data_IF_376640898337
#
_entry.id   IF_376640898337
#
_cell.length_a   1.000
_cell.length_b   1.000
_cell.length_c   1.000
_cell.angle_alpha   90.00
_cell.angle_beta   90.00
_cell.angle_gamma   90.00
#
_symmetry.space_group_name_H-M   'P 1'
#
loop_
_entity.id
_entity.type
_entity.pdbx_description
1 polymer ?
#
# COMPACT_ATOMS: atom_id res chain seq x y z
N UNK A 1 12.70 25.86 43.03
CA UNK A 1 13.67 25.14 41.99
C UNK A 1 12.68 23.78 42.01
N UNK A 2 12.03 23.54 41.81
CA UNK A 2 11.63 21.98 41.39
C UNK A 2 12.09 21.45 39.95
N UNK A 3 12.94 20.57 40.18
CA UNK A 3 14.27 19.54 39.43
C UNK A 3 12.83 18.25 38.33
N UNK A 4 12.60 18.63 37.20
CA UNK A 4 11.50 17.82 36.52
C UNK A 4 12.50 16.70 36.01
N UNK A 5 12.91 16.10 36.79
CA UNK A 5 13.97 14.52 35.75
C UNK A 5 12.83 14.10 34.99
N UNK A 6 12.97 14.06 33.77
CA UNK A 6 12.65 13.82 32.17
C UNK A 6 13.69 12.35 32.40
N UNK A 7 12.50 11.02 32.71
CA UNK A 7 13.19 10.02 32.32
C UNK A 7 13.16 9.33 30.84
N UNK A 8 14.08 9.81 30.05
CA UNK A 8 14.74 9.15 28.89
C UNK A 8 14.04 7.59 28.61
N UNK A 9 13.36 7.07 28.52
CA UNK A 9 13.06 5.23 28.20
C UNK A 9 14.13 4.89 27.23
N UNK A 10 15.19 5.10 27.11
CA UNK A 10 16.14 4.22 26.22
C UNK A 10 15.68 3.06 25.55
N UNK A 11 14.66 2.69 24.37
CA UNK A 11 14.57 1.28 24.47
C UNK A 11 15.56 0.69 23.43
N UNK A 12 16.26 -0.26 24.54
CA UNK A 12 17.33 -0.84 23.84
C UNK A 12 16.63 -1.67 23.12
N UNK A 13 17.33 -1.70 21.80
CA UNK A 13 17.17 -2.90 20.40
C UNK A 13 17.83 -4.00 21.02
N UNK A 14 17.04 -5.24 20.89
CA UNK A 14 17.86 -6.32 21.23
C UNK A 14 18.61 -7.06 20.19
N UNK A 15 19.65 -7.61 20.32
CA UNK A 15 20.47 -7.66 19.32
C UNK A 15 19.58 -9.14 18.43
N UNK A 16 19.68 -8.73 17.01
CA UNK A 16 19.39 -9.35 16.43
C UNK A 16 19.17 -11.48 16.54
N UNK A 17 19.94 -11.46 16.93
CA UNK A 17 20.07 -12.86 17.88
C UNK A 17 19.34 -13.47 19.13
N UNK A 18 18.79 -12.26 19.89
CA UNK A 18 18.15 -12.42 20.73
C UNK A 18 16.49 -12.63 20.39
N UNK A 19 15.92 -11.43 19.18
CA UNK A 19 15.02 -11.41 19.28
C UNK A 19 14.92 -13.35 18.10
N UNK A 20 15.10 -13.88 17.37
CA UNK A 20 15.76 -14.97 16.51
C UNK A 20 15.38 -16.13 17.69
N UNK A 21 16.04 -16.02 18.95
CA UNK A 21 15.68 -17.04 19.93
C UNK A 21 14.15 -16.83 20.69
N UNK A 22 13.79 -15.25 20.85
CA UNK A 22 12.61 -15.23 21.17
C UNK A 22 11.46 -15.72 19.79
N UNK A 23 11.78 -15.38 19.05
CA UNK A 23 10.71 -15.87 17.87
C UNK A 23 10.90 -17.89 17.99
N UNK A 24 11.81 -18.71 18.16
CA UNK A 24 12.52 -20.13 18.08
C UNK A 24 11.18 -20.35 19.30
N UNK A 25 11.04 -19.66 20.60
CA UNK A 25 10.58 -19.84 21.56
C UNK A 25 9.05 -20.16 21.48
N UNK A 26 8.73 -18.78 20.84
CA UNK A 26 6.93 -18.76 20.51
C UNK A 26 7.30 -19.67 19.44
N UNK A 27 7.59 -20.37 18.32
CA UNK A 27 7.28 -21.13 17.15
C UNK A 27 7.79 -22.38 18.12
N UNK A 28 8.25 -22.85 19.14
CA UNK A 28 8.53 -23.90 19.81
C UNK A 28 6.96 -24.28 20.77
N UNK A 29 6.06 -23.46 20.68
CA UNK A 29 4.81 -23.76 21.48
C UNK A 29 3.61 -24.33 20.96
N UNK A 30 3.16 -25.28 21.49
CA UNK A 30 1.77 -26.19 20.68
C UNK A 30 1.44 -25.40 20.43
N UNK A 31 0.52 -24.46 20.69
CA UNK A 31 -0.67 -23.74 20.31
C UNK A 31 -0.16 -22.90 18.85
N UNK A 32 1.31 -22.39 18.87
CA UNK A 32 1.77 -22.12 17.69
C UNK A 32 2.39 -22.79 16.65
N UNK A 33 3.02 -24.06 16.74
CA UNK A 33 2.97 -25.34 15.81
C UNK A 33 1.51 -25.32 15.44
N UNK A 34 0.41 -25.78 16.19
CA UNK A 34 -0.95 -26.04 15.54
C UNK A 34 -1.17 -25.30 15.01
N UNK A 35 -1.14 -23.39 14.78
CA UNK A 35 -1.12 -22.66 14.02
C UNK A 35 -1.01 -21.88 13.03
N UNK A 36 0.73 -22.95 12.90
CA UNK A 36 1.68 -22.88 11.52
C UNK A 36 1.27 -24.00 10.86
N UNK A 37 0.54 -25.44 11.82
CA UNK A 37 0.18 -26.64 10.66
C UNK A 37 -1.31 -25.97 10.10
N UNK A 38 -2.10 -25.81 11.11
CA UNK A 38 -3.63 -24.94 10.26
C UNK A 38 -2.82 -24.57 8.92
N UNK A 39 -2.32 -23.37 8.47
CA UNK A 39 -2.14 -22.67 7.70
C UNK A 39 -1.83 -23.28 6.40
N UNK A 40 -0.65 -24.33 6.54
CA UNK A 40 -0.26 -25.64 5.14
C UNK A 40 -1.18 -26.38 5.21
N UNK A 41 -1.99 -27.24 5.75
CA UNK A 41 -2.89 -27.86 5.79
C UNK A 41 -4.40 -27.36 5.12
N UNK A 42 -4.69 -26.31 5.36
CA UNK A 42 -5.91 -25.48 4.43
C UNK A 42 -5.62 -24.62 3.74
N UNK A 43 -4.26 -24.81 2.57
CA UNK A 43 -3.65 -23.98 1.82
C UNK A 43 -4.82 -24.08 0.56
N UNK A 44 -5.54 -25.51 0.09
CA UNK A 44 -6.23 -25.65 -0.74
C UNK A 44 -7.54 -25.04 -0.47
N UNK A 45 -8.53 -24.85 0.98
CA UNK A 45 -9.28 -23.61 1.53
C UNK A 45 -8.59 -21.88 1.06
N UNK A 46 -7.41 -21.98 1.56
CA UNK A 46 -6.90 -20.64 1.06
C UNK A 46 -7.20 -19.93 0.31
N UNK A 47 -6.76 -21.35 -1.27
CA UNK A 47 -7.36 -20.91 -2.54
C UNK A 47 -8.52 -20.94 -3.04
N UNK A 48 -9.58 -21.75 -2.47
CA UNK A 48 -11.09 -21.65 -2.74
C UNK A 48 -11.04 -20.26 -2.28
N UNK A 49 -10.85 -19.63 -1.37
CA UNK A 49 -11.01 -18.24 -0.53
C UNK A 49 -10.41 -17.57 -1.42
N UNK A 50 -9.54 -17.31 -1.72
CA UNK A 50 -8.67 -16.35 -3.07
C UNK A 50 -9.74 -16.32 -4.08
N UNK A 51 -9.87 -17.60 -4.77
CA UNK A 51 -10.96 -17.34 -5.99
C UNK A 51 -12.50 -16.67 -5.44
N UNK A 52 -13.00 -17.12 -4.21
CA UNK A 52 -14.29 -16.54 -4.15
C UNK A 52 -14.30 -14.96 -4.04
N UNK A 53 -13.21 -14.61 -3.31
CA UNK A 53 -13.23 -13.17 -2.74
C UNK A 53 -12.33 -12.22 -4.10
N UNK A 54 -12.32 -12.51 -5.08
CA UNK A 54 -11.87 -11.95 -6.03
C UNK A 54 -12.92 -12.05 -7.16
N UNK A 55 -14.01 -12.95 -7.11
CA UNK A 55 -14.78 -13.18 -8.02
C UNK A 55 -16.06 -11.91 -7.82
N UNK A 56 -15.84 -11.25 -6.83
CA UNK A 56 -16.32 -9.91 -6.38
C UNK A 56 -15.89 -8.91 -6.64
N UNK A 57 -16.78 -8.16 -7.76
CA UNK A 57 -16.32 -7.11 -8.36
C UNK A 57 -15.83 -5.92 -6.96
N UNK A 58 -14.32 -5.44 -7.19
CA UNK A 58 -14.34 -4.19 -6.46
C UNK A 58 -13.84 -3.29 -6.74
N UNK A 59 -14.23 -2.74 -7.79
CA UNK A 59 -13.18 -1.31 -8.22
C UNK A 59 -12.77 -0.39 -7.27
N UNK A 60 -11.45 0.33 -7.17
CA UNK A 60 -11.44 1.85 -6.00
C UNK A 60 -12.59 2.82 -6.00
N UNK A 61 -13.31 2.91 -4.81
CA UNK A 61 -14.24 3.69 -4.68
C UNK A 61 -15.63 2.94 -4.62
N UNK A 62 -15.63 1.76 -4.96
CA UNK A 62 -16.91 0.44 -5.18
C UNK A 62 -17.11 -0.51 -4.52
N UNK A 63 -16.01 -0.69 -3.45
CA UNK A 63 -15.71 -1.87 -2.73
C UNK A 63 -16.77 -2.54 -1.68
N UNK A 64 -18.20 -1.67 -1.35
CA UNK A 64 -18.72 -2.16 -0.44
C UNK A 64 -19.06 -3.59 -1.01
N UNK A 65 -19.58 -4.42 -1.75
CA UNK A 65 -19.81 -5.35 -1.73
C UNK A 65 -18.87 -6.64 -1.15
N UNK A 66 -17.67 -6.44 -1.86
CA UNK A 66 -16.62 -7.36 -1.17
C UNK A 66 -16.12 -6.48 0.11
N UNK A 67 -16.29 -5.24 0.92
CA UNK A 67 -16.27 -5.09 2.17
C UNK A 67 -17.59 -6.28 2.94
N UNK A 68 -18.52 -6.33 2.57
CA UNK A 68 -19.61 -6.51 3.35
C UNK A 68 -19.49 -8.65 3.28
N UNK A 69 -19.18 -8.87 2.07
CA UNK A 69 -18.85 -10.33 2.43
C UNK A 69 -17.39 -10.82 3.20
N UNK A 70 -16.48 -10.13 3.24
CA UNK A 70 -15.59 -9.98 4.14
C UNK A 70 -15.55 -9.83 5.24
N UNK A 71 -16.72 -8.85 5.79
CA UNK A 71 -16.80 -8.70 7.33
C UNK A 71 -17.33 -9.63 7.72
N UNK A 72 -18.76 -10.41 7.25
CA UNK A 72 -18.96 -11.53 7.54
C UNK A 72 -18.51 -12.91 7.62
N UNK A 73 -17.01 -13.24 6.65
CA UNK A 73 -16.06 -13.63 6.72
C UNK A 73 -14.83 -13.95 8.08
N UNK A 74 -14.73 -12.81 8.53
CA UNK A 74 -14.12 -12.38 9.87
C UNK A 74 -15.21 -13.21 11.31
N UNK A 75 -15.82 -12.28 10.68
CA UNK A 75 -17.25 -12.80 11.96
C UNK A 75 -16.88 -14.60 11.79
N UNK A 76 -17.20 -15.02 10.35
CA UNK A 76 -17.26 -16.63 10.73
C UNK A 76 -15.65 -16.77 11.04
N UNK A 77 -14.39 -16.39 11.03
CA UNK A 77 -13.59 -17.40 11.54
C UNK A 77 -13.32 -16.60 13.00
N UNK A 78 -14.49 -15.54 13.66
CA UNK A 78 -14.39 -15.93 15.07
C UNK A 78 -13.70 -14.61 15.36
N UNK A 79 -13.65 -13.71 15.40
CA UNK A 79 -13.05 -12.79 15.27
C UNK A 79 -13.82 -11.45 15.93
N UNK A 80 -13.43 -10.32 16.69
CA UNK A 80 -14.54 -9.66 17.94
C UNK A 80 -14.50 -8.42 17.09
N UNK A 81 -15.64 -7.45 17.05
CA UNK A 81 -15.69 -6.16 17.10
C UNK A 81 -15.70 -5.97 15.67
N UNK A 82 -16.25 -6.83 14.70
CA UNK A 82 -16.29 -6.91 13.35
C UNK A 82 -16.83 -5.34 12.73
N UNK A 83 -16.67 -4.74 12.28
CA UNK A 83 -17.39 -3.50 11.85
C UNK A 83 -16.83 -2.42 10.21
N UNK A 84 -17.32 -2.35 9.76
CA UNK A 84 -17.35 -1.12 8.45
C UNK A 84 -17.24 0.07 9.07
N UNK A 85 -15.95 1.02 8.75
CA UNK A 85 -15.76 2.20 9.02
C UNK A 85 -16.64 3.37 8.25
N UNK A 86 -16.77 4.59 8.28
CA UNK A 86 -17.03 5.49 7.81
C UNK A 86 -16.08 5.65 5.92
N UNK A 87 -15.27 5.13 6.38
CA UNK A 87 -14.08 5.36 5.07
C UNK A 87 -15.02 4.28 4.29
N UNK A 88 -15.38 2.97 4.51
CA UNK A 88 -15.76 1.52 4.27
C UNK A 88 -14.48 0.78 4.51
N UNK A 89 -13.69 0.56 5.22
CA UNK A 89 -13.09 -0.36 5.85
C UNK A 89 -13.73 -1.16 6.64
N UNK A 90 -13.50 -2.64 6.97
CA UNK A 90 -14.02 -3.75 7.51
C UNK A 90 -12.66 -3.96 8.49
N UNK A 91 -12.98 -3.31 9.74
CA UNK A 91 -11.95 -3.71 10.96
C UNK A 91 -12.70 -5.13 12.01
N UNK A 92 -11.46 -5.83 12.60
CA UNK A 92 -12.41 -6.27 13.24
C UNK A 92 -10.57 -7.31 14.07
N UNK A 93 -10.90 -7.42 15.51
CA UNK A 93 -10.10 -7.75 16.66
C UNK A 93 -9.71 -8.94 16.96
N UNK A 94 -8.68 -9.43 17.03
CA UNK A 94 -8.31 -10.79 17.77
C UNK A 94 -7.94 -9.87 19.34
N UNK A 95 -8.56 -10.45 20.12
CA UNK A 95 -8.41 -9.88 21.39
C UNK A 95 -7.19 -10.14 22.09
N UNK A 96 -6.34 -9.45 22.54
CA UNK A 96 -5.08 -10.14 23.49
C UNK A 96 -6.02 -10.11 25.11
N UNK A 97 -4.95 -10.06 26.06
CA UNK A 97 -4.87 -10.24 27.13
C UNK A 97 -5.66 -8.86 27.77
N UNK A 98 -5.28 -7.28 27.07
CA UNK A 98 -5.27 -6.28 27.22
C UNK A 98 -4.22 -5.13 27.75
N UNK A 99 -3.21 -6.07 27.86
CA UNK A 99 -2.00 -5.63 28.59
C UNK A 99 -0.66 -4.94 27.52
N UNK A 100 -0.97 -6.06 25.94
CA UNK A 100 -0.27 -5.34 25.13
C UNK A 100 -0.60 -4.56 23.95
N UNK A 101 0.44 -4.19 23.09
CA UNK A 101 0.01 -3.30 21.82
C UNK A 101 -1.03 -3.41 20.91
N UNK A 102 -1.76 -2.64 20.30
CA UNK A 102 -2.35 -3.33 18.93
C UNK A 102 -1.71 -3.03 18.15
N UNK A 103 -1.40 -4.09 17.18
CA UNK A 103 -0.70 -4.18 15.92
C UNK A 103 -1.87 -4.36 14.87
N UNK A 104 -1.85 -3.63 13.68
CA UNK A 104 -2.11 -4.39 12.27
C UNK A 104 -1.74 -5.09 11.51
N UNK A 105 -2.84 -5.85 11.21
CA UNK A 105 -2.31 -6.59 9.90
C UNK A 105 -3.56 -6.26 9.12
N UNK A 106 -3.17 -5.83 7.53
CA UNK A 106 -3.83 -5.19 7.03
C UNK A 106 -3.69 -5.88 5.50
N UNK A 107 -4.97 -6.07 4.68
CA UNK A 107 -4.68 -5.98 3.74
C UNK A 107 -6.17 -5.26 2.24
N UNK A 108 -5.67 -4.61 1.43
CA UNK A 108 -6.43 -3.74 0.94
C UNK A 108 -8.01 -4.57 -0.07
N UNK A 109 -9.16 -4.22 -0.01
CA UNK A 109 -10.33 -4.96 -1.14
C UNK A 109 -10.15 -4.34 -2.23
N UNK A 110 -10.07 -3.04 -2.84
CA UNK A 110 -9.74 -2.46 -4.11
C UNK A 110 -9.16 -3.76 -5.13
N UNK A 111 -9.18 -3.05 -6.31
CA UNK A 111 -8.25 -3.62 -7.54
C UNK A 111 -8.46 -2.23 -8.71
N UNK A 112 -7.10 -2.20 -9.70
CA UNK A 112 -7.27 -1.31 -10.61
C UNK A 112 -8.39 -1.62 -11.69
N UNK A 113 -9.15 -2.88 -11.41
CA UNK A 113 -9.87 -2.80 -12.84
C UNK A 113 -11.38 -2.21 -12.52
N UNK A 114 -12.20 -1.88 -13.51
CA UNK A 114 -13.54 -1.45 -13.42
C UNK A 114 -14.34 -2.74 -13.41
N UNK A 115 -15.45 -2.54 -12.69
CA UNK A 115 -16.27 -3.42 -12.56
C UNK A 115 -16.94 -4.08 -13.47
N UNK A 116 -16.50 -3.63 -15.01
CA UNK A 116 -17.22 -4.70 -16.00
C UNK A 116 -16.09 -5.28 -16.52
N UNK A 117 -14.97 -5.47 -15.90
CA UNK A 117 -14.10 -6.82 -16.34
C UNK A 117 -14.67 -7.67 -15.89
N UNK A 118 -13.84 -8.78 -16.79
CA UNK A 118 -13.82 -10.14 -16.80
C UNK A 118 -13.35 -11.12 -15.41
N UNK A 119 -13.97 -11.18 -14.58
CA UNK A 119 -13.36 -12.08 -13.29
C UNK A 119 -13.40 -13.57 -13.27
N UNK A 120 -13.51 -13.95 -14.59
CA UNK A 120 -13.57 -15.09 -14.20
C UNK A 120 -12.21 -15.88 -14.53
N UNK A 121 -11.94 -17.14 -13.61
CA UNK A 121 -10.94 -17.41 -13.47
C UNK A 121 -10.18 -18.56 -14.41
N UNK A 122 -9.00 -18.79 -15.20
CA UNK A 122 -8.60 -19.40 -15.97
C UNK A 122 -7.20 -20.27 -15.49
N UNK A 123 -7.35 -21.35 -15.15
CA UNK A 123 -6.52 -22.17 -14.59
C UNK A 123 -5.34 -22.39 -16.16
N UNK A 124 -4.04 -22.72 -15.74
CA UNK A 124 -3.35 -23.03 -16.81
C UNK A 124 -1.35 -23.37 -16.61
N UNK A 125 -1.35 -24.17 -16.64
CA UNK A 125 0.15 -24.26 -15.95
C UNK A 125 0.52 -24.43 -14.08
N UNK A 126 -0.21 -24.23 -13.81
CA UNK A 126 -0.71 -24.64 -12.02
C UNK A 126 -0.58 -22.68 -11.97
N UNK A 127 -1.01 -22.38 -12.70
CA UNK A 127 -1.51 -20.48 -12.33
C UNK A 127 -2.82 -20.24 -12.63
N UNK A 128 -3.34 -19.39 -11.64
CA UNK A 128 -4.73 -18.79 -12.03
C UNK A 128 -4.61 -17.73 -12.58
N UNK A 129 -5.60 -16.90 -13.78
CA UNK A 129 -5.10 -15.99 -14.52
C UNK A 129 -6.94 -15.24 -13.89
N UNK A 130 -7.17 -14.25 -13.42
CA UNK A 130 -8.07 -12.97 -13.28
C UNK A 130 -7.67 -11.81 -12.39
N UNK A 131 -8.06 -11.34 -12.79
CA UNK A 131 -7.75 -9.77 -12.97
C UNK A 131 -7.96 -9.15 -10.96
N UNK A 132 -7.09 -8.86 -10.62
CA UNK A 132 -7.16 -8.94 -8.95
C UNK A 132 -7.35 -9.82 -8.29
N UNK A 133 -6.31 -11.40 -8.49
CA UNK A 133 -6.37 -12.53 -8.46
C UNK A 133 -5.11 -12.09 -7.23
N UNK A 134 -4.22 -11.67 -7.62
CA UNK A 134 -2.54 -11.48 -6.70
C UNK A 134 -2.87 -10.05 -5.99
N UNK A 135 -3.76 -9.01 -6.41
CA UNK A 135 -3.86 -7.96 -6.05
C UNK A 135 -5.08 -7.43 -5.93
N UNK A 136 -5.95 -7.45 -4.48
CA UNK A 136 -5.32 -8.13 -3.49
C UNK A 136 -5.95 -9.48 -3.17
N UNK A 137 -6.04 -10.00 -4.02
CA UNK A 137 -7.32 -11.63 -3.52
C UNK A 137 -6.97 -12.24 -2.35
N UNK A 138 -5.44 -12.70 -3.22
CA UNK A 138 -4.67 -13.66 -2.55
C UNK A 138 -4.32 -13.36 -1.01
N UNK A 139 -4.12 -11.92 -0.71
CA UNK A 139 -3.73 -11.35 0.94
C UNK A 139 -4.66 -11.11 1.59
N UNK A 140 -6.09 -10.63 1.50
CA UNK A 140 -6.85 -10.54 1.82
C UNK A 140 -7.76 -12.51 2.11
N UNK A 141 -7.40 -13.27 1.62
CA UNK A 141 -8.11 -15.21 2.00
C UNK A 141 -6.40 -15.44 2.73
N UNK A 142 -5.09 -14.95 2.73
CA UNK A 142 -3.62 -14.95 3.30
C UNK A 142 -4.37 -15.04 5.06
N UNK A 143 -4.67 -13.25 5.27
CA UNK A 143 -5.22 -12.76 6.43
C UNK A 143 -6.59 -13.65 6.91
N UNK A 144 -7.44 -13.97 6.38
CA UNK A 144 -8.35 -15.05 7.20
C UNK A 144 -7.81 -15.85 7.15
N UNK A 145 -6.99 -16.85 6.30
CA UNK A 145 -6.43 -18.20 7.45
C UNK A 145 -5.86 -17.97 8.07
N UNK A 146 -5.38 -16.31 8.79
CA UNK A 146 -4.00 -16.35 9.76
C UNK A 146 -5.24 -16.33 10.66
N UNK A 147 -6.52 -15.75 10.97
CA UNK A 147 -7.61 -15.42 11.83
C UNK A 147 -7.79 -17.06 12.27
N UNK A 148 -8.34 -17.45 11.39
CA UNK A 148 -9.08 -19.09 11.54
C UNK A 148 -7.86 -19.81 11.86
N UNK A 149 -6.23 -19.93 12.03
CA UNK A 149 -5.44 -20.28 12.33
C UNK A 149 -5.37 -20.03 14.02
N UNK A 150 -5.57 -18.58 14.53
CA UNK A 150 -5.49 -18.22 15.61
C UNK A 150 -6.83 -18.85 16.62
N UNK A 151 -7.87 -18.85 16.07
CA UNK A 151 -9.07 -19.53 16.48
C UNK A 151 -8.77 -21.13 16.97
N UNK A 152 -8.27 -21.36 15.56
CA UNK A 152 -8.45 -23.15 16.29
C UNK A 152 -7.15 -23.40 17.25
N UNK A 153 -6.33 -23.12 16.91
CA UNK A 153 -5.35 -23.33 18.17
C UNK A 153 -5.34 -22.86 19.28
N UNK A 154 -6.08 -21.58 19.11
CA UNK A 154 -6.72 -21.06 20.68
C UNK A 154 -5.18 -20.37 21.20
N UNK A 155 -5.26 -19.78 20.39
CA UNK A 155 -3.87 -18.94 20.73
C UNK A 155 -3.92 -17.82 21.10
N UNK A 156 -3.53 -17.24 22.47
CA UNK A 156 -3.66 -16.27 23.64
C UNK A 156 -2.26 -15.41 22.91
N UNK A 157 -2.98 -14.17 22.99
CA UNK A 157 -1.53 -12.99 22.92
C UNK A 157 -1.87 -12.42 23.90
N UNK A 158 -0.82 -11.30 24.48
CA UNK A 158 -0.38 -10.12 25.45
C UNK A 158 -1.68 -8.98 24.85
N UNK A 159 -0.68 -8.98 23.53
CA UNK A 159 -1.25 -7.23 22.79
C UNK A 159 -2.88 -8.11 21.62
N UNK A 160 -3.72 -6.94 21.07
CA UNK A 160 -4.62 -7.02 20.38
C UNK A 160 -3.84 -7.01 18.37
N UNK A 161 -4.72 -7.72 18.20
CA UNK A 161 -4.47 -7.78 16.38
C UNK A 161 -5.23 -7.26 15.86
N UNK A 162 -5.25 -6.28 15.24
CA UNK A 162 -6.28 -5.15 14.23
C UNK A 162 -6.19 -6.23 12.98
N UNK A 163 -7.26 -6.98 12.92
CA UNK A 163 -7.46 -7.03 11.35
C UNK A 163 -8.24 -6.08 10.23
N UNK A 164 -7.60 -5.39 9.06
CA UNK A 164 -8.28 -4.61 8.49
C UNK A 164 -7.99 -4.70 7.02
N UNK A 165 -9.16 -4.93 6.58
CA UNK A 165 -9.45 -4.74 5.10
C UNK A 165 -10.01 -3.46 4.68
N UNK A 166 -8.82 -2.72 3.93
CA UNK A 166 -9.19 -1.31 4.17
C UNK A 166 -9.40 -1.18 2.36
N UNK A 167 -9.84 0.08 2.40
CA UNK A 167 -10.77 0.86 1.06
C UNK A 167 -9.59 1.63 0.32
N UNK A 168 -9.38 1.99 -1.15
CA UNK A 168 -9.20 2.92 -1.68
C UNK A 168 -7.38 3.02 -1.74
N UNK A 169 -6.64 1.38 -1.64
CA UNK A 169 -5.56 1.41 -1.83
C UNK A 169 -4.76 2.36 -3.31
N UNK A 170 -5.18 1.62 -4.17
CA UNK A 170 -5.18 1.84 -5.44
C UNK A 170 -5.24 3.04 -6.01
N UNK A 171 -4.60 3.36 -7.11
CA UNK A 171 -4.77 4.48 -8.17
C UNK A 171 -5.21 6.00 -7.38
N UNK A 172 -6.17 6.50 -7.97
CA UNK A 172 -6.46 7.85 -7.48
C UNK A 172 -6.92 7.19 -5.64
N UNK A 173 -7.51 5.80 -5.65
CA UNK A 173 -8.03 6.08 -4.07
C UNK A 173 -7.16 7.01 -2.85
N UNK A 174 -5.61 6.75 -3.32
CA UNK A 174 -4.70 7.47 -2.24
C UNK A 174 -4.60 7.36 -0.89
N UNK A 175 -4.55 5.52 -0.61
CA UNK A 175 -4.71 5.16 0.14
C UNK A 175 -5.79 5.84 1.02
N UNK A 176 -6.83 6.23 0.88
CA UNK A 176 -7.88 6.63 1.80
C UNK A 176 -8.81 5.94 2.32
N UNK A 177 -7.72 4.32 2.84
CA UNK A 177 -8.75 3.14 3.72
C UNK A 177 -7.43 3.86 4.72
N UNK A 178 -6.41 3.62 5.07
CA UNK A 178 -5.10 3.70 6.10
C UNK A 178 -5.37 5.20 6.13
N UNK A 179 -5.29 6.43 5.51
CA UNK A 179 -5.61 7.30 5.74
C UNK A 179 -6.20 7.97 7.11
N UNK A 180 -7.69 7.25 6.61
CA UNK A 180 -9.17 7.37 7.40
C UNK A 180 -8.72 5.92 8.75
N UNK A 181 -7.93 5.53 8.71
CA UNK A 181 -7.85 4.69 10.07
C UNK A 181 -6.49 4.78 10.98
N UNK A 182 -5.52 5.45 10.41
CA UNK A 182 -4.66 6.70 11.03
C UNK A 182 -5.05 7.65 11.69
N UNK A 183 -6.28 8.53 11.06
CA UNK A 183 -6.65 9.71 11.96
C UNK A 183 -7.58 9.49 13.05
N UNK A 184 -8.23 8.39 12.94
CA UNK A 184 -8.96 7.92 13.86
C UNK A 184 -8.42 6.89 14.90
N UNK A 185 -7.19 6.39 15.19
CA UNK A 185 -6.45 5.50 15.72
C UNK A 185 -5.41 5.76 15.84
N UNK A 186 -4.59 6.30 17.55
CA UNK A 186 -3.72 6.49 17.59
C UNK A 186 -3.05 5.80 18.74
N UNK A 187 -3.56 4.60 18.99
CA UNK A 187 -3.20 3.63 19.90
C UNK A 187 -2.91 2.50 18.90
N UNK A 188 -2.50 2.63 17.84
CA UNK A 188 -1.57 1.60 17.11
C UNK A 188 -0.25 1.75 16.78
N UNK A 189 0.41 0.48 17.34
CA UNK A 189 1.96 0.54 17.81
C UNK A 189 2.88 -0.25 16.67
N UNK A 190 2.26 -0.93 15.86
CA UNK A 190 3.00 -1.88 14.71
C UNK A 190 2.02 -1.81 13.28
N UNK A 191 2.38 -1.54 12.12
CA UNK A 191 1.36 -2.03 11.13
C UNK A 191 2.14 -3.08 10.14
N UNK A 192 1.34 -4.24 9.75
CA UNK A 192 2.29 -5.64 8.56
C UNK A 192 0.72 -4.94 7.51
N UNK A 193 1.10 -4.62 6.53
CA UNK A 193 0.43 -4.44 5.30
C UNK A 193 1.00 -5.68 4.55
N UNK A 194 0.01 -6.88 3.95
CA UNK A 194 -0.22 -7.76 2.79
C UNK A 194 -0.18 -7.58 1.54
N UNK A 195 0.27 -8.15 0.46
CA UNK A 195 0.80 -7.13 -0.73
C UNK A 195 0.89 -8.88 -1.45
N UNK A 196 0.59 -8.88 -3.01
CA UNK A 196 0.90 -9.76 -3.70
C UNK A 196 2.59 -9.94 -3.48
N UNK A 197 3.31 -11.27 -3.66
CA UNK A 197 4.78 -11.86 -3.86
C UNK A 197 5.05 -11.12 -5.06
N UNK A 198 5.49 -9.81 -4.52
CA UNK A 198 6.36 -9.23 -5.25
C UNK A 198 8.40 -9.90 -5.50
N UNK A 199 8.23 -11.04 -6.67
CA UNK A 199 9.76 -11.33 -6.66
C UNK A 199 9.63 -12.81 -6.41
N UNK A 200 10.65 -13.59 -7.34
CA UNK A 200 11.03 -14.67 -7.40
C UNK A 200 11.64 -15.29 -5.88
N UNK A 201 11.21 -16.16 -5.27
CA UNK A 201 12.07 -17.24 -4.16
C UNK A 201 12.24 -16.54 -3.04
N UNK A 202 11.06 -16.60 -2.19
CA UNK A 202 10.96 -16.54 -0.61
C UNK A 202 10.20 -15.29 -0.43
N UNK A 203 9.93 -15.02 0.71
CA UNK A 203 9.13 -13.93 1.02
C UNK A 203 9.57 -12.93 1.68
N UNK A 204 10.03 -11.75 0.79
CA UNK A 204 10.70 -10.54 1.45
C UNK A 204 10.19 -9.55 2.20
N UNK A 205 10.85 -8.84 2.60
CA UNK A 205 10.34 -7.64 3.64
C UNK A 205 10.48 -6.67 3.54
N UNK A 206 9.41 -5.69 2.71
CA UNK A 206 9.64 -4.26 2.03
C UNK A 206 9.63 -3.42 3.14
N UNK A 207 10.68 -2.41 3.74
CA UNK A 207 10.50 -1.72 5.02
C UNK A 207 11.19 -0.05 4.11
N UNK A 208 10.72 -0.04 2.64
CA UNK A 208 11.07 0.83 2.39
C UNK A 208 9.63 1.74 0.88
N UNK A 209 8.76 2.74 1.53
CA UNK A 209 7.43 3.04 0.58
C UNK A 209 8.46 4.28 0.11
N UNK A 210 7.96 3.85 -1.43
CA UNK A 210 7.95 5.17 -2.39
C UNK A 210 7.22 6.15 -2.48
N UNK A 211 7.02 7.02 -2.03
CA UNK A 211 5.99 8.33 -2.28
C UNK A 211 5.56 8.31 -3.48
N UNK A 212 4.47 8.93 -3.97
CA UNK A 212 3.99 9.58 -4.88
C UNK A 212 3.16 10.97 -4.81
N UNK A 213 3.73 11.64 -5.28
CA UNK A 213 2.71 13.20 -5.72
C UNK A 213 1.93 12.93 -7.02
N UNK A 214 0.38 13.32 -7.30
CA UNK A 214 0.04 13.20 -8.64
C UNK A 214 -0.66 14.66 -8.61
N UNK A 215 -0.56 15.38 -9.56
CA UNK A 215 -1.25 16.75 -10.16
C UNK A 215 -2.06 16.56 -11.65
N UNK A 216 -2.88 16.94 -11.11
CA UNK A 216 -4.06 17.66 -12.74
C UNK A 216 -3.54 19.43 -13.02
N UNK A 217 -3.15 19.55 -14.30
CA UNK A 217 -2.51 20.95 -14.41
C UNK A 217 -3.85 21.31 -15.28
N UNK A 218 -4.72 22.75 -15.21
CA UNK A 218 -5.75 22.62 -15.94
C UNK A 218 -4.94 24.28 -16.71
N UNK A 219 -4.79 24.31 -17.76
CA UNK A 219 -4.24 25.59 -18.59
C UNK A 219 -6.13 26.22 -19.10
N UNK A 220 -5.79 27.27 -18.94
CA UNK A 220 -7.06 28.12 -19.24
C UNK A 220 -6.61 28.95 -20.51
N UNK A 221 -7.50 29.33 -21.21
CA UNK A 221 -7.04 30.45 -22.28
C UNK A 221 -8.30 31.38 -22.73
N UNK A 222 -8.09 32.17 -24.11
CA UNK A 222 -9.55 32.98 -24.52
C UNK A 222 -10.56 32.21 -25.12
N UNK A 223 -9.82 30.97 -26.01
CA UNK A 223 -10.64 30.58 -26.95
C UNK A 223 -10.84 31.30 -28.49
N UNK A 224 -11.58 30.80 -29.20
CA UNK A 224 -11.64 31.77 -30.49
C UNK A 224 -11.71 31.49 -31.70
N UNK A 225 -11.90 31.42 -33.25
CA UNK A 225 -11.34 31.18 -34.60
C UNK A 225 -10.32 31.05 -34.42
N UNK A 226 -9.80 29.81 -35.27
CA UNK A 226 -8.32 30.11 -35.70
C UNK A 226 -7.79 31.10 -36.79
N UNK A 227 -8.88 31.39 -37.50
CA UNK A 227 -8.39 32.46 -38.46
C UNK A 227 -8.88 33.92 -37.67
N UNK A 228 -9.86 34.06 -37.88
CA UNK A 228 -10.55 35.17 -37.43
C UNK A 228 -9.67 35.80 -35.86
N UNK A 229 -9.32 35.21 -34.96
CA UNK A 229 -9.08 35.17 -33.67
C UNK A 229 -7.11 35.44 -33.82
N UNK A 230 -6.04 34.91 -34.55
CA UNK A 230 -4.89 34.62 -35.49
C UNK A 230 -4.79 35.68 -34.27
N UNK A 231 -3.47 35.66 -33.37
CA UNK A 231 -3.37 36.24 -32.52
C UNK A 231 -3.32 35.78 -30.66
N UNK A 232 -4.77 35.24 -30.53
CA UNK A 232 -4.96 34.92 -29.74
C UNK A 232 -4.07 33.55 -29.23
N UNK A 233 -3.92 33.34 -27.35
CA UNK A 233 -2.58 32.10 -27.00
C UNK A 233 -3.56 31.27 -27.09
N UNK A 234 -3.26 30.25 -27.07
CA UNK A 234 -4.30 28.76 -27.21
C UNK A 234 -3.70 28.23 -26.26
N UNK A 235 -4.19 27.26 -25.29
CA UNK A 235 -4.39 26.00 -24.05
C UNK A 235 -3.61 25.55 -24.49
N UNK A 236 -3.70 24.68 -25.68
CA UNK A 236 -3.04 23.76 -25.71
C UNK A 236 -1.51 23.97 -26.31
N UNK A 237 -1.48 25.45 -27.08
CA UNK A 237 0.26 25.78 -27.21
C UNK A 237 0.94 26.07 -25.74
N UNK A 238 0.24 26.47 -24.60
CA UNK A 238 0.68 26.43 -23.10
C UNK A 238 0.92 25.25 -22.73
N UNK A 239 0.27 23.96 -22.96
CA UNK A 239 0.15 22.87 -22.35
C UNK A 239 1.29 22.26 -23.15
N UNK A 240 2.15 23.01 -24.22
CA UNK A 240 2.81 21.91 -25.26
C UNK A 240 4.30 22.16 -24.70
N UNK A 241 4.18 23.70 -24.24
CA UNK A 241 5.24 24.53 -23.44
C UNK A 241 5.74 24.11 -22.29
N UNK A 242 4.62 23.82 -21.57
CA UNK A 242 4.52 23.35 -20.20
C UNK A 242 5.09 21.89 -20.15
N UNK A 243 4.80 20.99 -20.91
CA UNK A 243 6.04 19.52 -21.14
C UNK A 243 6.83 19.61 -21.38
N UNK A 244 7.42 20.22 -22.18
CA UNK A 244 8.84 20.54 -22.47
C UNK A 244 9.75 20.83 -21.15
N UNK A 245 9.25 22.08 -20.38
CA UNK A 245 9.84 22.70 -19.62
C UNK A 245 9.78 21.52 -18.38
N UNK A 246 9.24 20.66 -18.14
CA UNK A 246 8.94 19.50 -17.50
C UNK A 246 10.11 18.48 -17.65
N UNK A 247 9.64 18.68 -19.22
CA UNK A 247 10.97 16.98 -19.76
C UNK A 247 12.73 17.36 -19.33
N UNK A 248 12.52 19.05 -19.44
CA UNK A 248 14.17 19.76 -19.05
C UNK A 248 14.55 19.43 -17.81
N UNK A 249 13.29 19.42 -17.11
CA UNK A 249 13.82 18.76 -15.46
C UNK A 249 15.01 17.87 -15.64
N UNK A 250 16.44 18.02 -14.62
CA UNK A 250 17.06 16.81 -14.59
C UNK A 250 17.21 16.11 -12.87
N UNK A 251 17.16 15.25 -13.00
CA UNK A 251 17.23 14.48 -11.79
C UNK A 251 18.14 13.80 -11.59
N UNK A 252 18.85 13.32 -10.22
CA UNK A 252 19.68 12.31 -10.02
C UNK A 252 19.28 10.78 -10.09
N UNK A 253 20.62 10.18 -10.62
CA UNK A 253 20.50 8.48 -10.49
C UNK A 253 19.95 7.65 -9.50
N UNK A 254 20.63 8.54 -8.08
CA UNK A 254 20.25 8.32 -6.84
C UNK A 254 20.43 9.68 -5.68
N UNK A 255 19.46 9.26 -4.89
CA UNK A 255 18.35 8.64 -5.20
C UNK A 255 17.39 8.58 -6.32
N UNK A 256 16.71 7.43 -6.21
CA UNK A 256 15.53 7.14 -7.49
C UNK A 256 14.49 8.39 -7.24
N UNK A 257 14.37 8.85 -8.34
CA UNK A 257 13.14 9.69 -8.73
C UNK A 257 12.93 9.69 -9.64
N UNK A 258 11.69 9.68 -10.27
CA UNK A 258 11.12 9.36 -11.54
C UNK A 258 9.89 10.66 -11.42
N UNK A 259 9.75 11.32 -12.67
CA UNK A 259 8.34 12.14 -13.28
C UNK A 259 7.96 11.64 -14.51
N UNK A 260 6.29 11.75 -15.01
CA UNK A 260 5.49 11.64 -16.30
C UNK A 260 4.66 12.53 -16.05
N UNK A 261 4.18 13.10 -17.66
CA UNK A 261 3.10 13.82 -17.80
C UNK A 261 2.38 12.53 -19.04
N UNK A 262 1.50 11.50 -17.91
CA UNK A 262 0.52 10.79 -18.58
C UNK A 262 -0.27 10.89 -19.43
N UNK A 263 -0.69 11.76 -19.14
CA UNK A 263 -2.37 12.15 -20.01
C UNK A 263 -2.17 13.53 -19.89
N UNK A 264 -3.02 13.93 -21.08
CA UNK A 264 -2.74 15.14 -21.76
C UNK A 264 -4.10 15.33 -22.61
N UNK A 265 -4.97 16.36 -22.34
CA UNK A 265 -6.22 16.36 -22.80
C UNK A 265 -6.83 17.65 -23.30
N UNK A 266 -7.67 18.02 -24.29
CA UNK A 266 -8.14 19.52 -24.69
C UNK A 266 -7.80 19.74 -26.35
N UNK A 267 -8.74 20.92 -26.12
CA UNK A 267 -9.25 21.42 -27.36
C UNK A 267 -10.65 20.56 -27.61
N UNK A 268 -11.27 21.61 -28.72
CA UNK A 268 -12.42 21.10 -29.68
C UNK A 268 -12.82 20.54 -30.84
N UNK A 269 -12.07 21.37 -31.45
CA UNK A 269 -12.13 20.90 -32.93
C UNK A 269 -10.61 22.11 -33.80
N UNK A 270 -10.40 21.76 -34.77
CA UNK A 270 -9.02 21.61 -35.64
C UNK A 270 -8.99 23.12 -36.13
N UNK A 271 -10.51 23.91 -36.29
CA UNK A 271 -10.11 25.15 -36.31
C UNK A 271 -10.71 26.41 -35.61
N UNK A 272 -10.49 25.62 -33.86
CA UNK A 272 -11.06 27.11 -32.83
C UNK A 272 -9.55 26.66 -31.80
N UNK A 273 -9.03 27.78 -31.52
CA UNK A 273 -8.34 28.05 -30.54
C UNK A 273 -8.61 27.54 -29.21
N UNK A 274 -7.86 26.93 -28.55
CA UNK A 274 -8.42 26.53 -27.72
C UNK A 274 -8.61 27.19 -26.22
N UNK A 275 -9.27 26.79 -25.71
CA UNK A 275 -9.75 27.65 -24.62
C UNK A 275 -9.23 27.08 -22.98
N UNK A 276 -9.49 25.28 -23.22
CA UNK A 276 -8.74 24.55 -22.10
C UNK A 276 -7.49 23.77 -22.72
N UNK A 277 -6.78 23.01 -21.52
CA UNK A 277 -6.08 22.21 -21.86
C UNK A 277 -5.79 21.55 -20.82
N UNK A 278 -5.77 20.39 -20.54
CA UNK A 278 -5.32 19.64 -18.84
C UNK A 278 -4.26 18.46 -19.54
N UNK A 279 -3.65 18.16 -17.79
CA UNK A 279 -2.75 17.40 -18.08
C UNK A 279 -2.56 16.19 -16.46
N UNK A 280 -2.11 15.46 -16.69
CA UNK A 280 -2.14 14.52 -15.46
C UNK A 280 -0.51 14.03 -14.90
N UNK A 281 0.10 14.68 -14.10
CA UNK A 281 1.31 14.35 -13.74
C UNK A 281 1.55 13.34 -12.53
N UNK A 282 2.52 12.34 -12.63
CA UNK A 282 2.75 11.61 -11.27
C UNK A 282 4.55 11.99 -11.23
N UNK A 283 4.81 12.15 -9.72
CA UNK A 283 6.37 11.68 -9.43
C UNK A 283 6.40 10.94 -8.36
N UNK A 284 7.34 9.91 -8.64
CA UNK A 284 7.96 9.02 -7.29
C UNK A 284 9.11 9.13 -7.03
N UNK A 285 9.40 9.10 -5.90
CA UNK A 285 10.71 8.80 -5.35
C UNK A 285 10.35 8.30 -3.45
N UNK A 286 11.45 7.42 -2.74
CA UNK A 286 11.69 6.63 -1.53
C UNK A 286 12.04 8.48 -0.33
N UNK A 287 12.86 9.26 -1.43
CA UNK A 287 13.33 10.09 -0.71
C UNK A 287 11.96 11.02 -0.97
N UNK A 288 11.53 11.66 0.45
CA UNK A 288 10.79 12.44 0.84
C UNK A 288 11.03 14.41 0.20
N UNK A 289 12.04 14.46 0.77
CA UNK A 289 13.07 16.02 0.03
C UNK A 289 12.96 15.94 -0.99
N UNK A 290 13.38 14.78 -1.98
CA UNK A 290 13.90 14.81 -3.64
C UNK A 290 12.40 14.86 -4.18
N UNK A 291 11.60 14.35 -3.42
CA UNK A 291 10.30 14.41 -4.09
C UNK A 291 9.21 15.77 -4.07
N UNK A 292 9.77 16.46 -2.43
CA UNK A 292 9.47 17.84 -2.72
C UNK A 292 10.04 18.51 -3.59
N UNK A 293 11.60 18.45 -3.92
CA UNK A 293 11.63 19.26 -4.73
C UNK A 293 11.31 18.69 -6.28
N UNK A 294 12.00 18.05 -6.52
CA UNK A 294 10.76 17.71 -7.71
C UNK A 294 9.47 18.10 -8.37
N UNK A 295 8.32 18.27 -6.82
CA UNK A 295 7.42 18.89 -7.01
C UNK A 295 7.54 19.95 -7.20
N UNK A 296 8.32 20.95 -7.13
CA UNK A 296 8.27 22.29 -6.67
C UNK A 296 8.87 22.92 -8.40
N UNK A 297 9.84 21.95 -8.75
CA UNK A 297 10.47 22.44 -10.00
C UNK A 297 9.56 22.01 -11.41
N UNK A 298 8.45 21.10 -10.73
CA UNK A 298 7.24 20.87 -12.00
C UNK A 298 6.48 22.17 -11.72
N UNK A 299 5.77 22.55 -10.72
CA UNK A 299 5.11 24.09 -10.33
C UNK A 299 5.65 25.06 -11.13
N UNK A 300 6.92 24.73 -10.74
CA UNK A 300 7.83 26.36 -11.60
C UNK A 300 7.94 26.26 -13.17
N UNK A 301 8.32 24.63 -13.59
CA UNK A 301 7.98 24.65 -15.11
C UNK A 301 6.42 24.86 -15.56
N UNK A 302 5.30 24.44 -15.04
CA UNK A 302 4.12 25.06 -15.08
C UNK A 302 4.24 26.70 -15.34
N UNK A 303 4.80 27.47 -14.60
CA UNK A 303 4.45 28.54 -13.95
C UNK A 303 5.36 29.22 -15.41
N UNK A 304 6.58 29.01 -15.81
CA UNK A 304 7.25 29.40 -16.49
C UNK A 304 6.71 29.20 -18.14
N UNK A 305 6.05 28.17 -18.36
CA UNK A 305 5.46 27.57 -19.65
C UNK A 305 4.27 28.44 -19.77
N UNK A 306 3.19 29.38 -18.89
CA UNK A 306 2.56 29.84 -19.25
C UNK A 306 2.74 31.23 -19.33
N UNK A 307 4.17 31.49 -18.45
CA UNK A 307 4.71 33.10 -18.81
C UNK A 307 5.41 33.31 -20.61
N UNK A 308 5.92 31.82 -20.47
CA UNK A 308 6.61 31.98 -22.50
C UNK A 308 5.32 32.18 -22.83
N UNK A 309 4.31 31.40 -23.00
CA UNK A 309 3.09 31.63 -23.50
C UNK A 309 2.31 32.92 -23.95
N UNK A 310 2.41 33.48 -23.22
CA UNK A 310 1.69 35.35 -22.74
C UNK A 310 2.93 36.20 -23.40
N UNK A 311 3.89 36.29 -22.80
CA UNK A 311 5.06 36.39 -23.80
C UNK A 311 5.41 36.40 -25.26
N UNK A 312 4.75 35.04 -25.71
CA UNK A 312 5.28 34.86 -27.01
C UNK A 312 3.97 35.41 -27.69
N UNK A 313 2.60 36.07 -27.28
CA UNK A 313 1.33 36.23 -27.79
C UNK A 313 1.14 37.68 -27.52
N UNK A 314 2.30 38.22 -26.57
CA UNK A 314 2.17 40.04 -25.79
C UNK A 314 0.51 39.97 -25.68
N UNK A 315 0.13 38.74 -23.98
CA UNK A 315 -1.15 38.55 -23.79
C UNK A 315 -0.71 38.26 -22.57
N UNK A 316 -1.74 38.43 -21.53
CA UNK A 316 -2.09 37.85 -19.72
C UNK A 316 -2.88 36.96 -19.80
N UNK A 317 -4.01 36.10 -21.07
CA UNK A 317 -4.69 35.73 -20.92
C UNK A 317 -4.78 33.77 -20.95
N UNK A 318 -3.41 33.88 -20.72
CA UNK A 318 -3.41 32.31 -20.12
C UNK A 318 -3.24 32.36 -19.22
N UNK A 319 -3.51 30.96 -18.25
CA UNK A 319 -3.61 31.52 -16.55
C UNK A 319 -3.62 29.56 -16.88
N UNK A 320 -2.63 28.68 -15.20
CA UNK A 320 -3.12 27.35 -14.77
C UNK A 320 -3.16 27.28 -13.10
N UNK A 321 -4.04 25.90 -13.03
CA UNK A 321 -4.61 25.61 -11.77
C UNK A 321 -3.63 24.44 -11.82
N UNK A 322 -3.43 24.61 -10.79
CA UNK A 322 -1.93 23.09 -10.46
C UNK A 322 -3.05 22.06 -9.15
N UNK A 323 -3.92 21.25 -9.28
CA UNK A 323 -4.43 20.47 -8.46
C UNK A 323 -4.04 19.16 -7.83
N UNK A 324 -3.48 19.20 -6.74
CA UNK A 324 -2.46 18.05 -5.78
C UNK A 324 -4.35 16.95 -5.81
N UNK A 325 -4.06 15.71 -6.80
CA UNK A 325 -5.24 14.47 -6.65
C UNK A 325 -4.69 13.15 -6.19
N UNK A 326 -3.18 13.24 -5.36
CA UNK A 326 -2.31 12.06 -4.73
C UNK A 326 -1.69 12.54 -4.21
N UNK A 327 -1.58 12.35 -3.29
CA UNK A 327 -0.28 12.52 -2.58
C UNK A 327 0.02 11.27 -1.49
N UNK A 328 0.65 9.96 -1.78
CA UNK A 328 1.11 8.69 -1.19
C UNK A 328 2.24 9.62 -0.37
N UNK A 329 2.91 9.67 1.14
CA UNK A 329 3.54 9.65 1.43
C UNK A 329 5.08 9.09 1.55
N UNK A 330 6.27 9.23 0.88
CA UNK A 330 7.83 8.74 1.16
C UNK A 330 7.48 8.11 2.49
N UNK A 331 7.93 6.91 3.15
CA UNK A 331 8.11 6.36 4.40
C UNK A 331 9.30 5.46 4.25
N UNK A 332 10.07 5.09 5.44
CA UNK A 332 11.54 3.71 5.51
C UNK A 332 11.26 3.92 7.18
N UNK A 333 11.39 2.54 7.21
CA UNK A 333 12.12 1.99 8.37
C UNK A 333 13.33 1.59 8.44
N UNK A 334 14.18 1.62 9.33
CA UNK A 334 15.95 1.26 8.98
C UNK A 334 15.67 -0.48 9.50
N UNK A 335 16.89 -1.21 8.67
CA UNK A 335 16.95 -2.26 8.69
C UNK A 335 17.15 -3.10 9.98
N UNK A 336 17.30 -2.07 11.08
CA UNK A 336 17.91 -2.40 12.28
C UNK A 336 16.64 -2.43 13.04
N UNK A 337 15.21 -1.72 12.72
CA UNK A 337 14.26 -1.24 13.47
C UNK A 337 13.55 -3.11 13.89
N UNK A 338 13.12 -2.97 14.87
CA UNK A 338 12.25 -3.76 15.94
C UNK A 338 11.47 -5.15 14.79
N UNK A 339 10.92 -4.35 14.33
CA UNK A 339 9.67 -5.13 13.20
C UNK A 339 10.36 -5.84 12.34
N UNK A 340 11.23 -4.89 11.66
CA UNK A 340 11.56 -5.71 10.27
C UNK A 340 12.79 -6.70 11.04
N UNK A 341 13.40 -6.63 11.87
CA UNK A 341 14.11 -8.05 12.45
C UNK A 341 13.45 -9.02 12.91
N UNK A 342 12.29 -8.44 13.37
CA UNK A 342 11.36 -9.58 13.70
C UNK A 342 10.82 -10.64 13.11
N UNK A 343 10.40 -9.94 11.28
CA UNK A 343 10.14 -10.44 10.10
C UNK A 343 10.85 -10.98 9.68
N UNK A 344 12.68 -10.79 9.92
CA UNK A 344 13.24 -11.45 9.43
C UNK A 344 13.79 -12.96 10.11
N UNK A 345 13.64 -12.40 11.16
CA UNK A 345 13.84 -13.81 12.81
C UNK A 345 12.92 -14.79 12.51
N UNK A 346 11.41 -14.51 11.99
CA UNK A 346 10.29 -15.37 11.21
C UNK A 346 10.85 -16.07 10.71
N UNK A 347 11.56 -15.38 9.36
CA UNK A 347 11.62 -16.34 8.41
C UNK A 347 12.48 -17.26 8.72
N UNK A 348 13.48 -16.95 9.40
CA UNK A 348 15.03 -17.79 10.17
C UNK A 348 14.35 -19.07 10.54
N UNK A 349 13.26 -19.06 11.37
CA UNK A 349 13.04 -19.76 12.97
C UNK A 349 12.61 -20.59 11.84
N UNK A 350 12.36 -20.35 10.99
CA UNK A 350 11.58 -21.27 9.97
C UNK A 350 12.28 -22.14 8.59
N UNK A 351 13.74 -22.03 8.85
CA UNK A 351 14.51 -22.35 8.05
C UNK A 351 14.53 -21.23 6.65
N UNK A 352 13.80 -20.24 6.56
CA UNK A 352 13.49 -19.61 5.22
C UNK A 352 14.78 -18.77 5.19
N UNK A 353 15.26 -18.10 3.81
CA UNK A 353 16.36 -16.99 3.86
C UNK A 353 15.42 -15.89 4.52
N UNK A 354 16.08 -15.03 5.20
CA UNK A 354 15.73 -13.49 5.61
C UNK A 354 15.97 -12.38 4.26
N UNK A 355 15.16 -12.49 3.54
CA UNK A 355 15.27 -11.03 2.52
C UNK A 355 14.67 -10.24 2.82
N UNK A 356 15.46 -9.20 1.93
CA UNK A 356 14.49 -7.62 2.26
C UNK A 356 14.43 -6.92 0.57
N UNK A 357 13.10 -6.65 0.52
CA UNK A 357 13.02 -6.54 -0.38
C UNK A 357 13.20 -4.94 -0.75
N UNK A 358 13.05 -4.39 -2.71
CA UNK A 358 13.44 -3.05 -2.77
C UNK A 358 11.84 -2.06 -2.33
N UNK A 359 12.51 -0.60 -2.87
CA UNK A 359 11.26 0.27 -2.28
C UNK A 359 9.81 0.19 -3.27
N UNK A 360 9.05 -0.52 -2.71
CA UNK A 360 7.19 -0.84 -3.18
C UNK A 360 6.51 0.95 -2.81
N UNK A 361 5.31 0.91 -3.04
CA UNK A 361 4.01 1.98 -2.95
C UNK A 361 3.12 1.22 -2.44
N UNK A 362 2.68 1.18 -1.24
CA UNK A 362 2.02 0.47 -0.43
C UNK A 362 1.02 1.19 0.34
N UNK A 363 0.35 0.16 1.19
CA UNK A 363 -0.31 1.10 2.35
C UNK A 363 0.70 1.63 3.58
N UNK A 364 1.76 0.27 3.72
CA UNK A 364 2.60 1.06 4.67
C UNK A 364 3.41 2.22 4.62
N UNK A 365 3.27 2.55 3.51
CA UNK A 365 3.68 3.95 3.24
C UNK A 365 3.52 5.26 4.18
N UNK A 366 2.13 5.36 4.44
CA UNK A 366 1.56 6.23 5.58
C UNK A 366 1.84 6.25 6.94
N UNK A 367 1.90 5.01 7.89
CA UNK A 367 2.37 4.76 9.05
C UNK A 367 4.49 4.68 9.28
N UNK A 368 4.97 4.41 8.20
CA UNK A 368 6.11 4.55 7.87
C UNK A 368 6.05 6.24 8.22
N UNK A 369 5.81 6.98 7.18
CA UNK A 369 5.80 8.27 7.76
C UNK A 369 5.44 9.17 8.60
N UNK A 370 4.45 8.39 9.65
CA UNK A 370 3.93 8.80 10.66
C UNK A 370 5.07 8.52 11.51
N UNK A 371 6.14 7.87 11.43
CA UNK A 371 7.15 7.06 12.39
C UNK A 371 6.93 6.06 13.25
N UNK A 372 5.55 5.45 12.72
CA UNK A 372 4.77 4.93 13.14
C UNK A 372 5.80 3.02 12.58
N UNK A 373 5.73 1.69 13.46
CA UNK A 373 6.90 1.08 12.61
C UNK A 373 5.96 0.28 12.04
N UNK A 374 6.23 -0.04 10.66
CA UNK A 374 5.71 -1.17 9.96
C UNK A 374 6.59 -1.32 8.31
N UNK A 375 6.05 -2.64 7.95
CA UNK A 375 6.43 -3.10 6.71
C UNK A 375 5.38 -3.65 5.65
N UNK A 376 5.93 -4.41 4.73
CA UNK A 376 4.80 -4.87 3.79
C UNK A 376 5.46 -6.07 3.73
N UNK A 377 4.51 -7.24 3.69
CA UNK A 377 4.47 -8.79 3.67
C UNK A 377 4.05 -9.19 2.23
N UNK A 378 4.09 -10.66 1.90
CA UNK A 378 4.11 -11.32 0.78
C UNK A 378 2.58 -12.01 1.80
N UNK A 379 1.16 -12.36 1.05
CA UNK A 379 -0.01 -13.17 0.59
C UNK A 379 0.49 -14.35 0.56
N UNK A 380 1.49 -14.83 -0.09
CA UNK A 380 2.16 -16.04 -0.67
C UNK A 380 1.39 -16.29 -1.69
N UNK A 381 2.80 -17.45 -2.68
CA UNK A 381 2.60 -18.12 -3.70
C UNK A 381 3.44 -16.84 -4.49
N UNK A 382 3.67 -17.35 -5.84
CA UNK A 382 3.93 -16.79 -7.03
C UNK A 382 3.25 -15.88 -7.46
N UNK A 383 3.14 -15.04 -8.03
CA UNK A 383 2.44 -13.79 -8.82
C UNK A 383 3.05 -13.00 -9.95
N UNK A 384 2.17 -12.26 -10.85
CA UNK A 384 2.79 -11.11 -11.49
C UNK A 384 2.13 -10.90 -12.26
N UNK A 385 2.41 -10.27 -13.55
CA UNK A 385 1.32 -9.35 -14.36
C UNK A 385 0.69 -8.34 -14.08
N UNK A 386 0.66 -7.82 -12.68
CA UNK A 386 -0.24 -7.03 -11.72
C UNK A 386 -0.48 -5.73 -12.87
N UNK A 387 -2.08 -5.50 -12.91
CA UNK A 387 -2.53 -4.26 -13.41
C UNK A 387 -2.93 -4.51 -14.83
N UNK A 388 -3.03 -5.77 -15.22
CA UNK A 388 -3.60 -6.00 -16.50
C UNK A 388 -4.26 -6.98 -16.46
N UNK A 389 -5.34 -6.57 -17.43
CA UNK A 389 -6.91 -7.49 -17.44
C UNK A 389 -6.50 -9.62 -17.83
N UNK A 390 -5.14 -9.61 -18.60
CA UNK A 390 -5.45 -10.71 -19.13
C UNK A 390 -3.81 -11.49 -18.83
N UNK A 391 -2.97 -10.33 -17.84
CA UNK A 391 -1.78 -11.24 -17.45
C UNK A 391 -1.56 -11.45 -16.21
N UNK A 392 -2.34 -10.88 -15.67
CA UNK A 392 -2.30 -11.26 -13.99
C UNK A 392 -2.63 -12.50 -13.44
N UNK A 393 -1.77 -13.41 -13.02
CA UNK A 393 -2.08 -14.60 -12.39
C UNK A 393 -1.43 -14.53 -10.96
N UNK A 394 -1.57 -15.76 -10.22
CA UNK A 394 -0.96 -16.20 -9.14
C UNK A 394 -1.02 -17.58 -9.06
N UNK A 395 -0.08 -18.36 -8.25
CA UNK A 395 0.17 -19.46 -7.75
C UNK A 395 0.49 -20.15 -6.72
N UNK A 396 0.11 -21.57 -6.32
CA UNK A 396 -0.27 -21.28 -4.86
C UNK A 396 0.68 -22.76 -4.56
N UNK A 397 2.17 -21.94 -5.58
CA UNK A 397 3.88 -22.95 -5.07
C UNK A 397 4.51 -22.47 -3.53
N UNK A 398 4.12 -23.10 -2.98
CA UNK A 398 4.46 -22.93 -1.35
C UNK A 398 3.98 -21.77 -0.42
N UNK A 399 2.67 -21.86 -1.08
CA UNK A 399 1.90 -20.09 -0.75
C UNK A 399 1.43 -20.34 0.77
N UNK A 400 1.62 -20.98 1.50
CA UNK A 400 1.17 -21.42 3.10
C UNK A 400 2.95 -20.37 3.64
N UNK A 401 3.36 -20.40 3.09
CA UNK A 401 5.29 -20.15 3.64
C UNK A 401 4.70 -18.50 4.23
N UNK A 402 4.55 -17.86 3.40
CA UNK A 402 4.69 -16.47 4.01
C UNK A 402 3.40 -15.92 5.03
N UNK A 403 1.96 -16.45 5.06
CA UNK A 403 0.92 -16.37 5.81
C UNK A 403 1.55 -16.59 7.36
N UNK A 404 2.53 -17.94 6.98
CA UNK A 404 3.20 -18.47 8.37
C UNK A 404 4.32 -17.47 9.07
N UNK A 405 5.41 -16.94 8.11
CA UNK A 405 6.12 -15.97 8.61
C UNK A 405 4.83 -15.01 9.45
N UNK A 406 3.74 -13.84 8.65
CA UNK A 406 3.23 -13.48 8.76
C UNK A 406 2.02 -13.55 10.37
N UNK A 407 2.39 -14.80 11.03
CA UNK A 407 1.92 -14.96 11.81
C UNK A 407 2.97 -14.76 12.99
N UNK A 408 3.89 -15.39 12.54
CA UNK A 408 5.07 -15.68 13.64
C UNK A 408 5.66 -14.39 13.86
N UNK A 409 5.82 -13.30 12.96
CA UNK A 409 6.05 -11.91 12.96
C UNK A 409 4.80 -11.15 14.20
N UNK A 410 3.81 -11.25 14.18
CA UNK A 410 2.81 -10.42 14.44
C UNK A 410 2.64 -11.60 16.12
N UNK A 411 2.89 -12.70 16.39
CA UNK A 411 3.19 -13.21 17.90
C UNK A 411 4.19 -12.61 18.19
N UNK A 412 5.65 -12.28 17.31
CA UNK A 412 6.71 -11.36 17.88
C UNK A 412 6.33 -10.03 18.68
N UNK A 413 5.73 -9.13 17.62
CA UNK A 413 5.27 -8.07 18.18
C UNK A 413 4.08 -7.69 19.27
N UNK A 414 2.78 -8.66 19.03
CA UNK A 414 2.13 -8.53 19.80
C UNK A 414 2.30 -9.31 21.62
N UNK A 415 3.31 -10.16 21.60
CA UNK A 415 3.64 -10.89 22.55
C UNK A 415 3.08 -12.42 22.91
N UNK A 416 3.25 -13.51 23.10
CA UNK A 416 2.15 -14.91 23.30
C UNK A 416 2.24 -14.87 25.09
N UNK A 417 1.17 -14.79 25.13
CA UNK A 417 0.25 -15.05 26.54
C UNK A 417 0.69 -15.95 27.64
N UNK A 418 1.74 -15.34 28.83
CA UNK A 418 2.44 -16.16 29.95
C UNK A 418 3.80 -16.78 28.81
N UNK A 419 4.24 -16.72 27.71
CA UNK A 419 5.51 -17.22 27.31
C UNK A 419 6.06 -15.61 27.15
N UNK A 420 5.90 -14.51 26.43
CA UNK A 420 6.50 -13.96 25.33
C UNK A 420 6.23 -12.51 26.04
N UNK A 421 6.79 -11.53 26.11
CA UNK A 421 6.29 -9.86 26.20
C UNK A 421 6.10 -9.45 24.95
N UNK A 422 5.61 -8.46 24.65
CA UNK A 422 5.92 -7.84 23.16
C UNK A 422 6.91 -6.99 23.09
N UNK A 423 7.30 -7.27 21.55
CA UNK A 423 8.42 -6.51 20.96
C UNK A 423 8.27 -4.96 20.36
N UNK A 424 6.28 -5.10 19.99
CA UNK A 424 6.31 -3.43 19.63
C UNK A 424 6.01 -2.87 20.67
N UNK A 425 6.04 -1.76 21.00
CA UNK A 425 6.02 -0.80 22.65
C UNK A 425 5.55 0.20 21.84
#
# INVERSE_FOLDING_TARGET
MKHLLLSLAIAAALPAHAQQQELARIAAQPAVKQALAYIEKNEATTTANTLAINAIPAPTFAEAARAKDYAERLKAAGLQDVQTDSAGNVLATWRGSGKGPTVVLAAHLDTVYPASADLTVHEKDGRYYAPGIADNGRSLAAMLTIAHALRNAKVQTEGDVLFVANVGEEGLGDLKGVKHLFSQRKDIKAFIGLEPALGADGDPVTYIGTGSRRFKVTIHGPGGHSYEGFGLPSAIHAAGRVIVRIDEIRVPAQPKVTFNVGVVQGGQSVNSISAEASMLIDIRSADAALLAKVEQQIKDAVQQGVADTNQRWNSSAISADVALIGDRPAGQMSKDSVIVKTALAAAMVQGRPALLDSAHSTDANLPMSLGIPAITMSGGGSSGGYHSEKLEWWAPTNAHTAPQNVLLTILGLVGLRGVSAPLAR
#
